data_IF_883893930265
#
_entry.id   IF_883893930265
#
_cell.length_a   1.000
_cell.length_b   1.000
_cell.length_c   1.000
_cell.angle_alpha   90.00
_cell.angle_beta   90.00
_cell.angle_gamma   90.00
#
_symmetry.space_group_name_H-M   'P 1'
#
loop_
_entity.id
_entity.type
_entity.pdbx_description
1 polymer ?
#
# COMPACT_ATOMS: atom_id res chain seq x y z
N UNK A 1 80.30 67.67 12.40
CA UNK A 1 80.29 66.44 12.50
C UNK A 1 78.39 65.88 12.59
N UNK A 2 78.14 65.61 11.49
CA UNK A 2 76.78 65.65 11.79
C UNK A 2 76.50 63.73 11.41
N UNK A 3 75.25 63.41 12.26
CA UNK A 3 74.92 62.28 12.18
C UNK A 3 73.87 62.52 11.49
N UNK A 4 73.62 61.48 10.25
CA UNK A 4 71.77 61.41 9.49
C UNK A 4 71.39 60.14 10.25
N UNK A 5 70.52 59.70 10.54
CA UNK A 5 69.73 58.46 10.67
C UNK A 5 68.73 58.76 9.79
N UNK A 6 68.94 57.41 9.10
CA UNK A 6 67.71 57.36 8.06
C UNK A 6 66.66 55.96 8.67
N UNK A 7 65.72 56.41 8.99
CA UNK A 7 64.94 55.20 9.47
C UNK A 7 64.32 54.61 8.43
N UNK A 8 64.13 53.49 8.46
CA UNK A 8 63.61 52.37 7.19
C UNK A 8 62.11 51.96 7.63
N UNK A 9 60.85 52.37 7.28
CA UNK A 9 59.59 51.79 7.42
C UNK A 9 59.59 50.67 6.42
N UNK A 10 59.27 49.79 7.23
CA UNK A 10 58.97 48.10 6.78
C UNK A 10 57.46 48.29 6.84
N UNK A 11 57.01 48.11 5.67
CA UNK A 11 55.46 47.92 5.55
C UNK A 11 55.45 46.29 5.27
N UNK A 12 54.71 46.01 6.81
CA UNK A 12 54.78 44.29 6.84
C UNK A 12 53.01 43.80 5.73
N UNK A 13 53.07 43.81 4.85
CA UNK A 13 51.61 42.99 4.06
C UNK A 13 51.08 42.02 4.85
N UNK A 14 50.17 42.06 5.55
CA UNK A 14 49.38 40.94 6.03
C UNK A 14 48.49 40.23 4.91
N UNK A 15 48.53 39.15 4.27
CA UNK A 15 48.13 38.52 3.31
C UNK A 15 46.91 37.73 4.35
N UNK A 16 45.76 38.27 4.30
CA UNK A 16 44.39 37.96 4.59
C UNK A 16 43.91 36.34 4.16
N UNK A 17 44.40 35.37 4.48
CA UNK A 17 43.66 33.77 3.86
C UNK A 17 42.38 34.22 4.16
N UNK A 18 41.61 34.37 3.28
CA UNK A 18 40.45 34.04 3.16
C UNK A 18 39.66 32.53 3.20
N UNK A 19 39.59 31.77 4.19
CA UNK A 19 39.14 29.88 3.82
C UNK A 19 38.23 29.81 2.62
N UNK A 20 38.56 30.05 1.60
CA UNK A 20 37.41 28.89 0.49
C UNK A 20 36.86 27.99 1.14
N UNK A 21 35.49 28.27 1.80
CA UNK A 21 34.37 26.97 2.16
C UNK A 21 34.07 27.04 0.55
N UNK A 22 34.72 25.63 0.49
CA UNK A 22 34.32 24.72 -0.77
C UNK A 22 32.90 23.71 -0.16
N UNK A 23 32.00 24.69 -0.30
CA UNK A 23 30.30 24.47 -0.51
C UNK A 23 30.12 23.24 -1.40
N UNK A 24 30.66 21.56 -0.94
CA UNK A 24 30.78 20.62 -1.55
C UNK A 24 28.96 20.20 -1.97
N UNK A 25 29.14 20.53 -3.37
CA UNK A 25 27.30 20.10 -3.35
C UNK A 25 27.20 19.05 -3.39
N UNK A 26 27.15 17.97 -2.43
CA UNK A 26 26.32 16.77 -2.43
C UNK A 26 25.83 16.86 -4.09
N UNK A 27 26.34 15.78 -4.88
CA UNK A 27 25.83 15.73 -5.87
C UNK A 27 24.79 15.05 -6.22
N UNK A 28 23.26 15.40 -6.34
CA UNK A 28 22.14 15.17 -6.10
C UNK A 28 21.98 13.42 -7.07
N UNK A 29 21.98 12.94 -6.21
CA UNK A 29 21.72 11.35 -6.45
C UNK A 29 20.53 10.90 -7.45
N UNK A 30 20.82 10.42 -8.26
CA UNK A 30 19.84 9.52 -9.14
C UNK A 30 20.39 7.96 -9.69
N UNK A 31 19.16 7.97 -9.89
CA UNK A 31 19.80 6.04 -10.85
C UNK A 31 20.57 6.39 -12.29
N UNK A 32 21.39 5.30 -12.22
CA UNK A 32 22.65 5.29 -13.03
C UNK A 32 22.76 4.39 -13.93
N UNK A 33 21.86 3.15 -13.38
CA UNK A 33 21.59 1.89 -13.87
C UNK A 33 19.93 1.99 -14.10
N UNK A 34 19.33 0.47 -14.68
CA UNK A 34 18.35 -0.36 -14.42
C UNK A 34 17.80 0.05 -13.34
N UNK A 35 16.42 -0.17 -13.03
CA UNK A 35 16.06 0.53 -11.74
C UNK A 35 15.04 -0.87 -11.60
N UNK A 36 15.46 -1.87 -10.89
CA UNK A 36 14.62 -3.11 -10.79
C UNK A 36 12.63 -2.76 -9.70
N UNK A 37 11.81 -2.82 -10.29
CA UNK A 37 10.80 -2.71 -9.39
C UNK A 37 9.89 -3.90 -9.25
N UNK A 38 9.96 -4.60 -7.99
CA UNK A 38 9.62 -5.38 -7.52
C UNK A 38 7.90 -5.77 -7.83
N UNK A 39 7.47 -6.83 -7.98
CA UNK A 39 5.84 -7.41 -7.81
C UNK A 39 6.37 -8.57 -6.89
N UNK A 40 5.00 -8.42 -5.85
CA UNK A 40 4.65 -9.18 -4.50
C UNK A 40 3.31 -10.12 -5.52
N UNK A 41 3.30 -10.30 -6.68
CA UNK A 41 2.41 -11.12 -7.34
C UNK A 41 2.93 -11.58 -8.45
N UNK A 42 2.10 -12.77 -8.76
CA UNK A 42 2.38 -13.31 -10.23
C UNK A 42 2.06 -11.88 -11.45
N UNK A 43 2.32 -12.23 -12.84
CA UNK A 43 2.05 -11.14 -13.91
C UNK A 43 0.43 -11.30 -13.95
N UNK A 44 -0.49 -10.55 -14.26
CA UNK A 44 -1.45 -9.90 -14.02
C UNK A 44 -1.98 -9.81 -12.82
N UNK A 45 -1.48 -10.08 -11.27
CA UNK A 45 -1.79 -9.27 -10.36
C UNK A 45 -1.96 -8.10 -9.94
N UNK A 46 -2.58 -7.64 -8.82
CA UNK A 46 -2.85 -6.54 -8.39
C UNK A 46 -1.56 -5.69 -8.26
N UNK A 47 -0.92 -6.43 -7.50
CA UNK A 47 0.97 -5.38 -7.73
C UNK A 47 2.03 -5.72 -8.77
N UNK A 48 1.60 -6.69 -9.78
CA UNK A 48 1.71 -6.20 -11.05
C UNK A 48 1.54 -5.15 -11.79
N UNK A 49 0.20 -5.34 -12.01
CA UNK A 49 -0.82 -4.37 -12.33
C UNK A 49 -0.43 -3.10 -11.94
N UNK A 50 -0.05 -2.33 -10.84
CA UNK A 50 0.44 -1.12 -10.56
C UNK A 50 1.75 -0.81 -10.92
N UNK A 51 2.54 -1.80 -10.18
CA UNK A 51 4.22 -1.50 -10.90
C UNK A 51 4.08 -1.55 -12.73
N UNK A 52 3.38 -2.08 -13.57
CA UNK A 52 3.55 -1.77 -14.55
C UNK A 52 2.90 -0.41 -14.87
N UNK A 53 1.74 0.37 -14.61
CA UNK A 53 1.52 1.52 -14.24
C UNK A 53 2.55 2.86 -13.93
N UNK A 54 3.25 2.11 -12.68
CA UNK A 54 4.39 2.96 -12.54
C UNK A 54 5.56 3.17 -13.55
N UNK A 55 6.04 2.11 -13.89
CA UNK A 55 7.16 1.83 -14.46
C UNK A 55 6.34 2.77 -15.76
N UNK A 56 5.25 2.69 -16.97
CA UNK A 56 4.90 3.03 -17.90
C UNK A 56 5.32 4.40 -17.71
N UNK A 57 4.36 5.41 -16.95
CA UNK A 57 4.40 6.66 -16.53
C UNK A 57 5.66 7.38 -16.34
N UNK A 58 6.78 6.58 -15.15
CA UNK A 58 7.94 7.35 -14.77
C UNK A 58 8.55 7.31 -16.58
N UNK A 59 8.53 6.10 -17.48
CA UNK A 59 9.00 6.11 -17.99
C UNK A 59 8.30 7.08 -19.44
N UNK A 60 7.82 6.86 -20.01
CA UNK A 60 6.87 7.78 -20.83
C UNK A 60 6.99 9.14 -20.67
N UNK A 61 6.75 9.24 -19.19
CA UNK A 61 7.11 11.10 -18.72
C UNK A 61 7.98 11.74 -18.47
N UNK A 62 9.16 10.36 -19.13
CA UNK A 62 10.19 10.86 -19.01
C UNK A 62 11.06 11.50 -17.44
N UNK A 63 10.21 10.50 -16.50
CA UNK A 63 10.56 11.29 -14.92
C UNK A 63 12.23 10.84 -14.47
N UNK A 64 12.14 9.62 -14.87
CA UNK A 64 13.07 8.53 -14.93
C UNK A 64 14.01 8.07 -15.79
N UNK A 65 15.04 8.95 -16.33
CA UNK A 65 16.07 8.65 -17.60
C UNK A 65 16.15 6.79 -17.59
N UNK A 66 17.29 6.27 -16.52
CA UNK A 66 17.26 5.35 -16.54
C UNK A 66 16.26 4.13 -16.72
N UNK A 67 16.22 2.63 -17.56
CA UNK A 67 15.65 1.89 -17.82
C UNK A 67 14.58 1.52 -16.31
N UNK A 68 13.15 1.27 -16.20
CA UNK A 68 12.74 0.83 -15.02
C UNK A 68 12.13 -0.95 -15.52
N UNK A 69 12.44 -1.86 -15.05
CA UNK A 69 11.88 -3.01 -14.91
C UNK A 69 11.07 -3.88 -13.86
N UNK A 70 9.91 -4.15 -14.13
CA UNK A 70 9.04 -4.92 -13.79
C UNK A 70 9.37 -6.48 -13.58
N UNK A 71 9.67 -6.82 -12.29
CA UNK A 71 10.13 -8.12 -11.98
C UNK A 71 9.12 -8.50 -10.36
N UNK A 72 8.36 -9.47 -11.59
CA UNK A 72 6.94 -10.72 -10.59
C UNK A 72 7.99 -11.25 -9.93
N UNK A 73 7.87 -11.38 -8.40
CA UNK A 73 8.46 -12.23 -7.50
C UNK A 73 7.04 -12.94 -6.46
N UNK A 74 6.53 -13.62 -7.25
CA UNK A 74 4.83 -14.22 -6.52
C UNK A 74 5.71 -15.03 -5.15
N UNK A 75 4.84 -15.80 -4.41
CA UNK A 75 4.45 -16.66 -3.34
C UNK A 75 4.95 -15.98 -2.20
N UNK A 76 3.97 -16.81 -1.10
CA UNK A 76 4.16 -16.53 0.34
C UNK A 76 3.79 -14.73 0.83
N UNK A 77 2.72 -14.69 -0.08
CA UNK A 77 2.21 -13.02 0.68
C UNK A 77 2.71 -12.17 0.07
N UNK A 78 4.18 -12.23 -0.79
CA UNK A 78 5.05 -11.18 -1.11
C UNK A 78 6.42 -11.28 -0.61
N UNK A 79 6.35 -12.33 0.87
CA UNK A 79 7.65 -12.26 1.32
C UNK A 79 8.81 -12.55 0.68
N UNK A 80 8.71 -13.65 -0.60
CA UNK A 80 9.76 -13.41 -1.27
C UNK A 80 10.20 -11.91 -2.13
N UNK A 81 9.34 -11.53 -2.33
CA UNK A 81 9.83 -9.94 -3.36
C UNK A 81 10.91 -9.77 -2.14
N UNK A 82 10.00 -9.13 -0.60
CA UNK A 82 10.53 -7.93 0.06
C UNK A 82 12.08 -8.65 0.97
N UNK A 83 11.78 -10.02 0.69
CA UNK A 83 13.25 -10.66 1.08
C UNK A 83 14.47 -10.21 0.28
N UNK A 84 13.97 -10.39 -0.82
CA UNK A 84 14.78 -10.17 -2.05
C UNK A 84 15.44 -9.07 -2.41
N UNK A 85 14.35 -8.00 -1.75
CA UNK A 85 14.46 -6.26 -1.84
C UNK A 85 15.97 -6.29 -1.00
N UNK A 86 15.76 -6.72 0.60
CA UNK A 86 16.86 -6.56 1.94
C UNK A 86 17.90 -7.70 1.23
N UNK A 87 17.99 -7.90 0.36
CA UNK A 87 19.45 -8.75 -0.28
C UNK A 87 20.41 -7.66 -0.71
N UNK A 88 19.74 -6.31 -1.27
CA UNK A 88 20.51 -4.96 -1.51
C UNK A 88 20.40 -4.22 -0.70
N UNK A 89 20.34 -4.24 0.48
CA UNK A 89 20.70 -2.73 1.43
C UNK A 89 21.30 -1.88 1.04
N UNK A 90 21.42 -0.71 1.01
CA UNK A 90 21.43 0.86 0.52
C UNK A 90 21.49 0.68 -0.65
N UNK A 91 20.91 0.17 -1.53
CA UNK A 91 20.61 0.23 -2.91
C UNK A 91 19.42 0.81 -3.62
N UNK A 92 19.57 2.17 -3.88
CA UNK A 92 18.09 2.90 -4.81
C UNK A 92 17.73 2.77 -5.80
N UNK A 93 18.67 1.68 -6.62
CA UNK A 93 17.87 1.33 -7.90
C UNK A 93 17.32 -0.43 -7.76
N UNK A 94 17.02 -0.65 -6.21
CA UNK A 94 15.46 -1.90 -6.22
C UNK A 94 14.85 -1.23 -5.33
N UNK A 95 13.26 -0.63 -5.55
CA UNK A 95 11.87 -0.96 -5.26
C UNK A 95 11.00 -2.16 -5.14
N UNK A 96 10.22 -2.09 -4.32
CA UNK A 96 9.44 -3.01 -4.62
C UNK A 96 7.63 -2.10 -4.41
N UNK A 97 6.27 -2.67 -4.75
CA UNK A 97 5.23 -2.72 -4.48
C UNK A 97 4.86 -3.15 -2.92
N UNK A 98 4.32 -2.44 -2.35
CA UNK A 98 4.24 -2.63 -0.62
C UNK A 98 2.62 -2.92 -0.71
N UNK A 99 1.90 -4.11 0.11
CA UNK A 99 1.04 -4.15 -0.05
C UNK A 99 0.61 -4.67 1.95
N UNK A 100 -0.72 -4.69 1.99
CA UNK A 100 -1.23 -4.99 3.39
C UNK A 100 -0.48 -5.82 4.08
N UNK A 101 -0.12 -6.96 3.02
CA UNK A 101 0.70 -8.25 3.61
C UNK A 101 2.17 -7.89 4.17
N UNK A 102 2.83 -7.13 3.68
CA UNK A 102 3.85 -6.49 4.70
C UNK A 102 4.10 -6.50 5.91
N UNK A 103 2.98 -6.41 6.61
CA UNK A 103 2.78 -5.98 8.03
C UNK A 103 1.87 -7.06 8.47
N UNK A 104 0.37 -8.09 7.52
CA UNK A 104 0.24 -8.60 8.11
C UNK A 104 0.67 -10.30 8.16
N UNK A 105 1.95 -10.68 7.45
CA UNK A 105 2.78 -11.18 7.05
C UNK A 105 3.19 -11.89 9.02
N UNK A 106 3.83 -10.30 8.93
CA UNK A 106 4.97 -10.45 10.10
C UNK A 106 4.19 -10.38 11.58
N UNK A 107 2.89 -9.79 11.81
CA UNK A 107 1.76 -10.26 12.91
C UNK A 107 1.16 -11.95 13.00
N UNK A 108 1.07 -12.54 11.77
CA UNK A 108 1.07 -13.84 11.87
C UNK A 108 2.19 -14.98 12.17
N UNK A 109 3.37 -14.07 12.19
CA UNK A 109 3.93 -14.97 12.32
C UNK A 109 4.86 -15.88 10.84
N UNK A 110 4.51 -15.74 9.92
CA UNK A 110 4.77 -16.01 8.73
C UNK A 110 6.71 -15.48 8.19
N UNK A 111 6.87 -14.15 8.57
CA UNK A 111 8.40 -13.89 8.32
C UNK A 111 8.09 -13.28 9.61
N UNK A 112 9.51 -12.87 9.76
CA UNK A 112 10.50 -12.46 10.78
C UNK A 112 11.08 -10.82 10.59
N UNK A 113 10.50 -10.70 9.17
CA UNK A 113 10.47 -9.10 8.41
C UNK A 113 9.78 -7.99 8.66
N UNK A 114 9.80 -7.05 9.63
CA UNK A 114 9.36 -6.09 10.11
C UNK A 114 8.99 -4.96 8.97
N UNK A 115 7.73 -4.06 9.10
CA UNK A 115 8.18 -2.98 8.47
C UNK A 115 8.83 -2.02 8.64
N UNK A 116 9.42 -2.35 9.35
CA UNK A 116 10.81 -1.21 9.87
C UNK A 116 12.08 -1.40 9.31
N UNK A 117 12.21 -3.04 8.86
CA UNK A 117 13.06 -3.39 7.68
C UNK A 117 13.22 -3.25 6.26
N UNK A 118 12.60 -2.06 5.98
CA UNK A 118 12.65 -1.73 5.31
C UNK A 118 12.24 -0.10 4.58
N UNK A 119 12.71 0.23 3.44
CA UNK A 119 12.38 2.05 3.75
C UNK A 119 11.26 2.56 2.75
N UNK A 120 10.06 3.04 3.62
CA UNK A 120 8.86 3.69 3.14
C UNK A 120 9.66 5.04 2.46
N UNK A 121 9.15 4.68 0.73
CA UNK A 121 9.04 5.67 0.02
C UNK A 121 8.34 6.73 -0.39
N UNK A 122 7.11 5.88 -0.54
CA UNK A 122 5.59 6.79 -0.67
C UNK A 122 4.54 5.81 -0.52
N UNK A 123 3.58 6.07 0.00
CA UNK A 123 2.23 5.87 -0.73
C UNK A 123 1.85 6.44 -1.32
N UNK A 124 0.72 5.87 -2.39
CA UNK A 124 0.53 6.12 -3.75
C UNK A 124 -1.10 6.50 -3.67
N UNK A 125 -2.09 5.11 -2.97
CA UNK A 125 -3.05 5.29 -2.92
C UNK A 125 -3.80 4.13 -1.88
N UNK A 126 -5.20 4.58 -1.53
CA UNK A 126 -5.55 3.36 -1.00
C UNK A 126 -7.10 2.75 -1.28
N UNK A 127 -7.15 1.74 -1.38
CA UNK A 127 -8.83 1.18 -1.71
C UNK A 127 -9.38 0.66 -0.59
N UNK A 128 -10.80 0.72 -0.42
CA UNK A 128 -11.57 0.14 0.25
C UNK A 128 -12.11 -1.36 0.24
N UNK A 129 -12.05 -2.35 1.15
CA UNK A 129 -12.18 -3.53 1.07
C UNK A 129 -13.95 -3.58 0.89
N UNK A 130 -14.72 -4.07 0.07
CA UNK A 130 -16.09 -4.23 0.09
C UNK A 130 -16.31 -6.27 0.60
N UNK A 131 -17.58 -5.56 0.99
CA UNK A 131 -18.43 -7.19 1.43
C UNK A 131 -19.78 -7.08 0.50
N UNK A 132 -19.87 -8.07 -0.57
CA UNK A 132 -20.47 -8.37 -1.44
C UNK A 132 -21.16 -9.85 -1.37
N UNK A 133 -22.65 -9.55 -1.40
CA UNK A 133 -23.87 -11.10 -1.16
C UNK A 133 -24.05 -10.94 -3.27
N UNK A 134 -24.48 -12.55 -3.29
CA UNK A 134 -25.34 -12.56 -4.71
C UNK A 134 -26.87 -12.06 -4.79
N UNK A 135 -26.70 -11.60 -6.16
CA UNK A 135 -28.01 -10.27 -6.10
C UNK A 135 -29.69 -10.98 -5.64
N UNK A 136 -29.87 -12.40 -5.40
CA UNK A 136 -30.83 -12.99 -4.59
C UNK A 136 -30.48 -12.77 -3.33
N UNK A 137 -29.48 -12.72 -2.74
CA UNK A 137 -29.34 -12.89 -1.25
C UNK A 137 -30.31 -12.08 -0.27
N UNK A 138 -30.92 -13.10 0.62
CA UNK A 138 -31.68 -12.04 1.90
C UNK A 138 -31.29 -11.09 2.11
N UNK A 139 -29.80 -11.33 2.30
CA UNK A 139 -28.99 -9.89 3.04
C UNK A 139 -28.62 -8.74 1.92
N UNK A 140 -29.53 -7.87 2.51
CA UNK A 140 -29.56 -6.50 1.69
C UNK A 140 -28.46 -5.50 1.74
N UNK A 141 -28.16 -5.38 2.89
CA UNK A 141 -26.95 -3.93 3.64
C UNK A 141 -26.08 -5.16 4.46
N UNK A 142 -25.10 -4.00 5.26
CA UNK A 142 -24.37 -4.52 6.72
C UNK A 142 -24.53 -4.68 7.43
N UNK A 143 -25.94 -4.13 7.80
CA UNK A 143 -26.77 -4.21 8.99
C UNK A 143 -27.94 -6.15 9.11
N UNK A 144 -27.91 -6.09 8.21
CA UNK A 144 -28.87 -7.54 7.55
C UNK A 144 -27.43 -8.25 7.98
N UNK A 145 -25.93 -8.48 7.42
CA UNK A 145 -25.13 -9.17 7.24
C UNK A 145 -24.27 -8.79 9.15
N UNK A 146 -24.14 -7.83 9.71
CA UNK A 146 -24.32 -7.43 11.25
C UNK A 146 -25.07 -8.46 12.22
N UNK A 147 -26.44 -8.69 11.93
CA UNK A 147 -27.68 -9.14 12.74
C UNK A 147 -27.54 -10.95 12.41
N UNK A 148 -27.28 -11.69 11.32
CA UNK A 148 -26.80 -12.76 10.99
C UNK A 148 -25.50 -13.51 12.06
N UNK A 149 -24.51 -12.31 11.63
CA UNK A 149 -22.97 -12.34 12.48
C UNK A 149 -23.22 -12.93 13.99
N UNK A 150 -24.18 -11.66 14.48
CA UNK A 150 -24.27 -11.57 15.54
C UNK A 150 -25.09 -12.85 16.36
N UNK A 151 -26.02 -13.11 15.39
CA UNK A 151 -26.62 -14.50 16.07
C UNK A 151 -26.11 -15.78 15.98
N UNK A 152 -25.32 -15.75 14.64
CA UNK A 152 -24.54 -16.85 14.92
C UNK A 152 -23.18 -16.84 13.57
N UNK A 153 -22.08 -16.17 13.72
CA UNK A 153 -21.10 -16.02 12.77
C UNK A 153 -20.74 -16.93 12.05
N UNK A 154 -21.24 -18.50 12.67
CA UNK A 154 -20.99 -19.84 12.01
C UNK A 154 -21.91 -20.14 10.43
N UNK A 155 -23.19 -19.38 10.58
CA UNK A 155 -23.86 -19.16 9.62
C UNK A 155 -23.27 -18.59 8.07
N UNK A 156 -22.44 -17.89 8.05
CA UNK A 156 -22.35 -17.26 6.87
C UNK A 156 -20.89 -17.79 6.53
N UNK A 157 -21.01 -18.45 5.37
CA UNK A 157 -19.67 -18.71 4.29
C UNK A 157 -18.87 -18.19 3.22
N UNK A 158 -17.64 -17.26 3.83
CA UNK A 158 -17.79 -16.25 3.50
C UNK A 158 -16.09 -16.39 2.68
N UNK A 159 -16.20 -16.03 1.46
CA UNK A 159 -14.71 -16.15 0.18
C UNK A 159 -14.15 -14.44 0.98
N UNK A 160 -13.08 -14.80 1.45
CA UNK A 160 -11.97 -14.19 2.28
C UNK A 160 -10.43 -13.59 1.43
N UNK A 161 -10.62 -14.02 -0.40
CA UNK A 161 -9.57 -13.88 -0.95
C UNK A 161 -8.65 -14.99 -1.15
N UNK A 162 -7.60 -14.66 -1.34
CA UNK A 162 -6.39 -15.95 -1.13
C UNK A 162 -5.38 -16.27 -0.24
N UNK A 163 -5.42 -15.53 1.04
CA UNK A 163 -5.61 -15.96 2.11
C UNK A 163 -6.17 -15.56 3.69
N UNK A 164 -6.22 -16.88 4.55
CA UNK A 164 -6.51 -15.93 6.02
C UNK A 164 -5.56 -14.87 6.40
N UNK A 165 -5.88 -14.03 7.25
CA UNK A 165 -5.59 -12.54 7.56
C UNK A 165 -5.05 -11.42 6.31
N UNK A 166 -5.89 -11.92 5.67
CA UNK A 166 -6.23 -11.01 4.04
C UNK A 166 -6.83 -9.53 4.38
N UNK A 167 -6.86 -8.15 4.14
CA UNK A 167 -7.87 -7.31 4.09
C UNK A 167 -8.92 -7.28 4.44
N UNK A 168 -9.45 -8.70 3.34
CA UNK A 168 -10.74 -9.22 3.36
C UNK A 168 -11.42 -9.52 4.48
N UNK A 169 -10.53 -10.48 5.15
CA UNK A 169 -10.49 -11.29 6.24
C UNK A 169 -10.43 -10.13 7.32
N UNK A 170 -9.79 -9.45 7.43
CA UNK A 170 -9.70 -8.28 8.89
C UNK A 170 -10.64 -7.76 8.67
N UNK A 171 -11.43 -7.00 7.63
CA UNK A 171 -12.57 -6.20 7.42
C UNK A 171 -13.83 -7.41 7.76
N UNK A 172 -13.93 -8.15 7.47
CA UNK A 172 -15.12 -9.09 8.01
C UNK A 172 -15.11 -9.64 9.85
N UNK A 173 -13.83 -9.54 10.05
CA UNK A 173 -13.67 -10.14 11.58
C UNK A 173 -13.88 -8.31 12.12
N UNK A 174 -13.61 -7.52 12.24
CA UNK A 174 -13.94 -6.46 12.22
C UNK A 174 -15.40 -5.97 12.38
N UNK A 175 -16.29 -6.06 11.18
CA UNK A 175 -17.62 -6.32 11.06
C UNK A 175 -18.38 -7.53 11.90
N UNK A 176 -17.78 -8.52 12.34
CA UNK A 176 -18.44 -9.62 13.16
C UNK A 176 -18.18 -8.74 14.46
N UNK A 177 -16.47 -8.50 15.06
CA UNK A 177 -16.94 -8.09 16.23
C UNK A 177 -17.32 -6.60 16.45
N UNK A 178 -17.73 -6.12 15.84
CA UNK A 178 -18.77 -5.18 15.97
C UNK A 178 -20.07 -5.06 15.54
N UNK A 179 -20.54 -6.15 15.26
CA UNK A 179 -22.11 -6.86 15.69
C UNK A 179 -22.07 -7.69 16.69
N UNK A 180 -21.23 -7.61 17.97
CA UNK A 180 -21.21 -8.36 18.89
C UNK A 180 -21.12 -10.14 18.76
N UNK A 181 -20.91 -10.70 17.46
CA UNK A 181 -20.59 -11.85 16.89
C UNK A 181 -18.85 -12.47 17.31
N UNK A 182 -18.55 -13.49 17.30
CA UNK A 182 -17.04 -13.89 17.66
C UNK A 182 -16.54 -14.13 16.18
N UNK A 183 -15.37 -13.88 16.27
CA UNK A 183 -14.64 -13.67 14.77
C UNK A 183 -14.09 -14.79 14.19
N UNK A 184 -13.35 -15.61 15.43
CA UNK A 184 -12.78 -16.70 15.34
C UNK A 184 -13.87 -18.32 15.23
N UNK A 185 -14.87 -17.87 14.62
CA UNK A 185 -15.97 -18.73 14.61
C UNK A 185 -16.53 -18.65 12.97
N UNK A 186 -15.90 -17.81 12.18
CA UNK A 186 -16.06 -17.53 10.78
C UNK A 186 -15.69 -18.64 9.66
N UNK A 187 -16.74 -18.92 9.33
CA UNK A 187 -16.42 -20.09 8.22
C UNK A 187 -15.64 -19.10 7.21
N UNK A 188 -14.08 -19.02 6.92
CA UNK A 188 -13.86 -18.87 5.79
C UNK A 188 -12.97 -19.41 4.75
N UNK A 189 -13.72 -19.16 3.53
CA UNK A 189 -12.89 -20.42 2.84
C UNK A 189 -12.01 -19.27 1.81
N UNK A 190 -10.97 -19.85 1.68
CA UNK A 190 -9.72 -19.52 0.53
C UNK A 190 -9.81 -19.89 -0.71
N UNK A 191 -9.57 -19.25 -1.33
CA UNK A 191 -9.66 -19.36 -2.79
C UNK A 191 -7.88 -19.22 -3.80
N UNK A 192 -7.69 -19.86 -4.80
CA UNK A 192 -6.24 -19.04 -5.00
C UNK A 192 -6.15 -17.98 -5.61
N UNK A 193 -7.60 -17.66 -6.55
CA UNK A 193 -7.69 -15.97 -6.92
C UNK A 193 -8.88 -15.59 -6.35
N UNK A 194 -9.04 -14.23 -6.52
CA UNK A 194 -10.27 -13.51 -6.48
C UNK A 194 -11.65 -14.06 -7.08
N UNK A 195 -10.95 -13.93 -8.57
CA UNK A 195 -11.91 -14.97 -9.49
C UNK A 195 -12.69 -16.15 -9.33
N UNK A 196 -11.92 -16.92 -8.69
CA UNK A 196 -12.41 -18.40 -8.23
C UNK A 196 -13.68 -18.19 -7.27
N UNK A 197 -13.14 -16.90 -6.23
CA UNK A 197 -14.21 -16.85 -5.18
C UNK A 197 -15.28 -15.57 -5.65
N UNK A 198 -15.14 -14.94 -6.53
CA UNK A 198 -16.80 -14.31 -7.15
C UNK A 198 -17.32 -15.08 -7.89
N UNK A 199 -16.81 -16.13 -8.74
CA UNK A 199 -17.52 -17.49 -9.29
C UNK A 199 -18.11 -18.48 -8.24
N UNK A 200 -17.62 -18.43 -7.00
CA UNK A 200 -17.93 -19.45 -5.97
C UNK A 200 -19.29 -18.58 -5.36
N UNK A 201 -18.94 -17.06 -4.98
CA UNK A 201 -20.84 -16.51 -5.05
C UNK A 201 -21.46 -16.59 -5.65
N UNK A 202 -21.44 -16.41 -7.14
CA UNK A 202 -22.37 -16.41 -8.26
C UNK A 202 -22.65 -17.75 -8.26
N UNK A 203 -22.11 -18.86 -8.08
CA UNK A 203 -23.04 -20.20 -8.05
C UNK A 203 -23.68 -20.25 -6.65
N UNK A 204 -23.87 -19.52 -5.67
CA UNK A 204 -24.27 -20.33 -4.71
C UNK A 204 -23.26 -21.05 -3.09
N UNK A 205 -22.29 -21.58 -3.56
CA UNK A 205 -21.51 -21.65 -2.94
C UNK A 205 -20.36 -21.14 -1.62
N UNK A 206 -21.13 -19.86 -1.25
CA UNK A 206 -20.47 -19.19 -0.18
C UNK A 206 -21.87 -17.85 -0.03
N UNK A 207 -21.80 -16.93 0.97
CA UNK A 207 -22.80 -16.25 0.98
C UNK A 207 -22.54 -15.16 0.99
N UNK A 208 -21.01 -14.79 1.50
CA UNK A 208 -20.17 -13.50 0.63
C UNK A 208 -18.98 -13.86 0.41
N UNK A 209 -18.58 -12.59 -0.12
CA UNK A 209 -17.12 -12.29 -0.71
C UNK A 209 -16.64 -10.93 -0.16
N UNK A 210 -15.44 -11.08 0.51
CA UNK A 210 -14.86 -9.97 0.93
C UNK A 210 -13.37 -9.63 -0.01
N UNK A 211 -13.20 -8.63 -0.51
CA UNK A 211 -11.89 -8.29 -1.48
C UNK A 211 -11.82 -6.61 -1.21
N UNK A 212 -10.72 -5.81 -2.05
CA UNK A 212 -11.00 -4.98 -2.47
C UNK A 212 -11.91 -4.59 -3.10
N UNK A 213 -12.81 -3.30 -3.03
CA UNK A 213 -14.02 -2.82 -4.10
C UNK A 213 -13.49 -2.98 -5.43
N UNK A 214 -12.11 -2.75 -5.57
CA UNK A 214 -12.30 -2.56 -7.07
C UNK A 214 -12.40 -4.17 -8.16
N UNK A 215 -12.22 -5.14 -7.41
CA UNK A 215 -12.54 -6.87 -7.31
C UNK A 215 -13.83 -6.47 -8.31
N UNK A 216 -14.64 -6.13 -7.45
CA UNK A 216 -16.46 -6.73 -7.21
C UNK A 216 -16.90 -5.06 -7.67
N UNK A 217 -16.19 -4.00 -8.64
CA UNK A 217 -16.94 -3.19 -8.94
C UNK A 217 -18.13 -3.51 -10.99
N UNK A 218 -17.04 -3.88 -11.61
CA UNK A 218 -17.84 -4.23 -12.75
C UNK A 218 -19.06 -5.40 -12.50
N UNK A 219 -18.51 -6.23 -11.49
CA UNK A 219 -20.29 -7.22 -11.09
C UNK A 219 -21.35 -6.50 -10.79
N UNK A 220 -20.52 -5.64 -10.02
CA UNK A 220 -21.44 -4.59 -8.99
C UNK A 220 -22.71 -4.09 -10.16
N UNK A 221 -22.12 -3.52 -11.08
CA UNK A 221 -22.65 -2.60 -12.38
C UNK A 221 -23.31 -3.66 -13.30
N UNK A 222 -22.79 -5.06 -13.11
CA UNK A 222 -23.68 -5.67 -14.22
C UNK A 222 -24.75 -6.00 -13.66
N UNK A 223 -24.97 -5.78 -11.91
CA UNK A 223 -26.08 -6.16 -11.38
C UNK A 223 -26.16 -7.95 -11.06
N UNK A 224 -24.47 -8.56 -11.18
CA UNK A 224 -24.54 -9.75 -11.19
C UNK A 224 -24.38 -10.40 -9.53
N UNK A 225 -24.00 -8.97 -8.59
CA UNK A 225 -23.97 -8.89 -7.52
C UNK A 225 -24.33 -8.02 -6.73
N UNK A 226 -24.51 -7.90 -5.59
CA UNK A 226 -24.62 -6.32 -4.59
C UNK A 226 -23.58 -6.36 -3.62
N UNK A 227 -22.95 -5.29 -3.73
CA UNK A 227 -21.90 -4.08 -2.75
C UNK A 227 -22.88 -3.98 -1.28
N UNK A 228 -22.62 -4.51 -0.55
CA UNK A 228 -23.54 -4.26 0.76
C UNK A 228 -22.90 -3.18 2.03
N UNK A 229 -21.07 -3.10 1.81
CA UNK A 229 -20.78 -2.19 1.98
C UNK A 229 -19.25 -1.83 1.78
N UNK A 230 -19.08 -0.65 2.12
CA UNK A 230 -17.25 -0.41 1.85
C UNK A 230 -16.23 -0.11 2.87
N UNK A 231 -15.29 -0.41 3.56
CA UNK A 231 -14.55 -0.07 4.76
C UNK A 231 -13.46 0.92 4.02
N UNK A 232 -14.31 2.29 3.57
CA UNK A 232 -13.97 3.52 3.20
C UNK A 232 -14.40 4.54 4.55
N UNK A 233 -13.65 5.06 4.51
CA UNK A 233 -14.23 6.18 5.97
C UNK A 233 -15.52 7.60 5.11
N UNK A 234 -15.41 7.28 3.81
CA UNK A 234 -16.34 8.10 3.03
C UNK A 234 -16.76 7.15 1.87
N UNK A 235 -17.75 8.14 1.24
CA UNK A 235 -18.25 6.73 -0.10
C UNK A 235 -17.40 7.28 -1.15
N UNK A 236 -17.12 6.25 -2.09
CA UNK A 236 -16.50 6.51 -3.22
C UNK A 236 -17.43 7.36 -4.21
N UNK A 237 -16.86 7.91 -5.68
CA UNK A 237 -17.33 8.45 -6.62
C UNK A 237 -17.58 6.98 -8.09
N UNK A 238 -18.21 7.65 -8.60
CA UNK A 238 -18.22 6.70 -10.03
C UNK A 238 -19.04 5.51 -10.00
N UNK A 239 -18.66 4.21 -10.14
CA UNK A 239 -19.23 3.30 -10.36
C UNK A 239 -19.61 2.79 -8.82
N UNK A 240 -19.12 3.47 -7.79
CA UNK A 240 -19.33 2.80 -6.51
C UNK A 240 -20.73 3.89 -5.30
N UNK A 241 -20.12 5.33 -6.27
CA UNK A 241 -21.30 5.99 -5.67
C UNK A 241 -22.62 5.90 -4.67
N UNK A 242 -23.00 4.58 -5.41
CA UNK A 242 -24.76 4.39 -4.31
C UNK A 242 -23.97 3.29 -3.44
N UNK A 243 -23.06 2.58 -3.60
CA UNK A 243 -22.75 2.09 -2.03
C UNK A 243 -22.13 2.31 -1.18
N UNK A 244 -23.14 2.81 0.29
CA UNK A 244 -22.74 3.29 1.77
C UNK A 244 -21.14 2.56 2.54
N UNK A 245 -20.60 2.80 2.82
CA UNK A 245 -19.70 2.80 3.67
C UNK A 245 -20.25 1.98 4.73
N UNK A 246 -19.64 1.46 5.62
CA UNK A 246 -20.18 0.78 6.59
C UNK A 246 -20.22 1.38 8.12
N UNK A 247 -20.03 2.43 7.86
CA UNK A 247 -19.93 3.44 9.18
C UNK A 247 -21.28 4.23 9.00
N UNK A 248 -21.50 4.25 7.96
CA UNK A 248 -23.30 4.95 7.40
C UNK A 248 -24.25 4.53 7.56
N UNK A 249 -23.91 3.04 7.54
CA UNK A 249 -24.81 2.02 8.31
C UNK A 249 -24.29 1.50 9.77
N UNK A 250 -23.97 2.41 10.09
CA UNK A 250 -23.97 2.18 11.97
C UNK A 250 -22.72 1.19 12.57
N UNK A 251 -21.70 0.93 11.22
CA UNK A 251 -20.54 -0.06 11.97
C UNK A 251 -19.72 0.43 11.58
N UNK A 252 -19.08 0.40 12.85
CA UNK A 252 -17.60 1.10 13.27
C UNK A 252 -16.52 1.00 12.74
N UNK A 253 -16.30 0.43 11.51
CA UNK A 253 -15.16 0.09 10.70
C UNK A 253 -14.74 0.73 9.50
N UNK A 254 -13.63 1.19 9.79
CA UNK A 254 -12.98 1.84 8.41
C UNK A 254 -11.43 1.05 8.12
N UNK A 255 -10.95 0.71 7.39
CA UNK A 255 -10.22 -0.30 7.17
C UNK A 255 -9.37 -0.04 5.22
N UNK A 256 -8.55 0.79 5.20
CA UNK A 256 -7.61 1.31 4.08
C UNK A 256 -6.83 0.41 3.68
N UNK A 257 -6.32 -0.19 2.73
CA UNK A 257 -6.05 -1.44 1.67
C UNK A 257 -4.87 -0.23 1.28
N UNK A 258 -3.72 0.34 1.82
CA UNK A 258 -3.05 1.14 1.04
C UNK A 258 -1.82 0.33 0.00
N UNK A 259 -1.41 1.01 -1.00
CA UNK A 259 -0.57 0.55 -1.84
C UNK A 259 0.08 1.65 -1.98
N UNK A 260 1.53 1.65 -1.48
CA UNK A 260 3.29 1.91 -1.86
C UNK A 260 4.21 1.57 -2.47
N UNK A 261 5.29 2.48 -2.37
CA UNK A 261 6.40 1.81 -2.99
C UNK A 261 7.35 2.40 -1.74
N UNK A 262 7.82 0.62 -1.44
CA UNK A 262 9.25 0.55 -0.35
C UNK A 262 10.41 0.28 -1.26
N UNK A 263 12.00 0.78 -0.94
CA UNK A 263 12.86 0.16 -0.76
C UNK A 263 13.82 -0.85 0.24
N UNK A 264 14.95 -1.12 0.16
CA UNK A 264 15.26 -2.00 0.84
C UNK A 264 16.02 -1.05 2.05
N UNK A 265 16.41 -1.64 2.58
CA UNK A 265 16.53 -0.97 4.29
C UNK A 265 18.26 0.04 4.10
N UNK A 266 17.90 1.23 5.03
CA UNK A 266 18.63 1.97 4.75
C UNK A 266 19.44 2.54 3.71
N UNK A 267 18.34 3.07 2.99
CA UNK A 267 18.60 4.06 1.80
C UNK A 267 18.84 5.35 2.05
N UNK A 268 19.77 5.91 1.70
CA UNK A 268 20.29 7.64 2.19
C UNK A 268 19.30 8.42 2.23
N UNK A 269 19.41 9.62 2.47
CA UNK A 269 18.30 11.03 2.68
C UNK A 269 18.24 11.26 0.79
N UNK A 270 18.91 10.99 0.30
CA UNK A 270 19.33 11.41 -1.16
C UNK A 270 18.44 10.50 -2.10
N UNK A 271 18.64 9.01 -2.01
CA UNK A 271 17.82 8.55 -2.60
C UNK A 271 16.41 8.40 -2.29
N UNK A 272 16.30 8.36 -0.95
CA UNK A 272 15.02 8.84 -0.95
C UNK A 272 14.08 9.99 -1.29
N UNK A 273 14.84 11.11 -1.26
CA UNK A 273 14.64 12.59 -2.12
C UNK A 273 14.34 12.38 -3.43
N UNK A 274 15.14 11.54 -4.10
CA UNK A 274 15.00 11.74 -5.60
C UNK A 274 13.96 10.43 -5.70
N UNK A 275 13.41 9.49 -5.16
CA UNK A 275 12.03 8.78 -5.20
C UNK A 275 10.94 9.84 -4.65
N UNK A 276 10.78 9.94 -3.84
CA UNK A 276 9.75 11.25 -3.42
C UNK A 276 9.52 12.35 -4.39
N UNK A 277 10.85 12.62 -5.03
CA UNK A 277 10.46 13.77 -6.12
C UNK A 277 9.94 12.96 -7.46
N UNK A 278 10.56 11.80 -7.79
CA UNK A 278 9.67 11.26 -8.85
C UNK A 278 8.31 10.57 -8.50
N UNK A 279 7.90 10.44 -7.30
CA UNK A 279 6.56 9.54 -7.45
C UNK A 279 5.31 11.06 -6.93
N UNK A 280 6.17 12.33 -6.48
CA UNK A 280 5.74 13.03 -6.70
C UNK A 280 5.00 13.80 -7.83
N UNK A 281 6.01 14.14 -8.79
CA UNK A 281 5.64 14.05 -10.07
C UNK A 281 4.69 13.06 -10.69
N UNK A 282 4.73 11.90 -10.59
CA UNK A 282 4.27 10.77 -11.45
C UNK A 282 2.65 10.83 -11.09
N UNK A 283 2.22 10.77 -9.57
CA UNK A 283 1.09 11.28 -9.18
C UNK A 283 0.33 12.61 -9.62
N UNK A 284 0.89 13.39 -10.32
CA UNK A 284 0.12 14.69 -10.67
C UNK A 284 -0.10 14.58 -12.32
N UNK A 285 0.60 13.54 -12.87
CA UNK A 285 -0.08 13.03 -14.28
C UNK A 285 -1.48 12.88 -14.32
N UNK A 286 -2.23 13.62 -15.82
CA UNK A 286 -3.33 12.64 -16.09
C UNK A 286 -3.06 11.18 -16.64
N UNK A 287 -2.74 11.13 -16.77
CA UNK A 287 -3.04 9.12 -16.88
C UNK A 287 -2.87 8.66 -15.41
N UNK A 288 -1.84 8.94 -14.28
CA UNK A 288 -2.14 8.43 -13.06
C UNK A 288 -3.79 8.72 -12.24
N UNK A 289 -4.40 10.14 -12.73
CA UNK A 289 -5.39 10.49 -12.39
C UNK A 289 -6.62 9.48 -12.80
N UNK A 290 -6.44 9.49 -14.22
CA UNK A 290 -7.34 8.39 -14.78
C UNK A 290 -7.33 7.05 -14.68
N UNK A 291 -5.88 6.69 -14.15
CA UNK A 291 -6.04 5.09 -13.31
C UNK A 291 -6.77 4.94 -12.21
N UNK A 292 -7.06 6.35 -11.00
CA UNK A 292 -7.49 6.45 -9.88
C UNK A 292 -8.94 5.76 -9.75
N UNK A 293 -9.42 6.86 -10.89
CA UNK A 293 -10.88 6.36 -11.45
C UNK A 293 -11.35 5.85 -11.69
N UNK A 294 -10.60 5.03 -13.09
CA UNK A 294 -11.03 4.13 -13.62
C UNK A 294 -10.84 2.37 -12.48
N UNK A 295 -9.67 2.53 -11.78
CA UNK A 295 -9.96 1.21 -10.78
C UNK A 295 -10.20 1.26 -9.69
N UNK A 296 -11.17 2.83 -9.01
CA UNK A 296 -11.43 2.60 -8.06
C UNK A 296 -10.91 3.33 -6.47
N UNK A 297 -9.70 3.50 -7.05
CA UNK A 297 -8.69 3.86 -5.99
C UNK A 297 -8.88 5.62 -5.42
N UNK A 298 -8.62 5.63 -4.09
CA UNK A 298 -8.55 6.92 -3.50
C UNK A 298 -7.49 7.28 -3.52
N UNK A 299 -6.94 8.18 -4.02
CA UNK A 299 -5.95 9.42 -3.81
C UNK A 299 -5.61 9.65 -2.38
N UNK A 300 -4.52 8.74 -2.11
CA UNK A 300 -3.82 9.17 -1.12
C UNK A 300 -2.16 9.43 -0.92
N UNK A 301 -2.22 10.49 -1.64
CA UNK A 301 -0.41 10.42 -2.25
C UNK A 301 0.19 10.79 -0.78
N UNK A 302 1.40 10.42 -0.67
CA UNK A 302 2.13 10.78 0.45
C UNK A 302 3.49 10.46 0.57
N UNK A 303 4.68 11.29 0.48
CA UNK A 303 5.86 11.06 0.65
C UNK A 303 6.43 10.27 1.90
N UNK A 304 7.89 9.75 1.70
CA UNK A 304 8.70 8.65 3.27
C UNK A 304 7.95 8.95 4.24
N UNK A 305 7.83 10.50 4.85
CA UNK A 305 8.13 10.63 5.88
C UNK A 305 5.80 10.35 6.16
N UNK A 306 5.19 10.76 5.46
CA UNK A 306 3.96 10.30 5.72
C UNK A 306 3.34 8.30 5.51
N UNK A 307 4.31 8.21 4.54
CA UNK A 307 4.01 6.75 4.15
C UNK A 307 4.48 6.01 4.97
N UNK A 308 6.00 6.06 5.59
CA UNK A 308 6.10 5.53 6.98
C UNK A 308 5.16 5.80 8.62
N UNK A 309 4.48 7.05 8.38
CA UNK A 309 3.57 6.90 9.58
C UNK A 309 2.23 6.05 9.14
N UNK A 310 1.95 6.36 7.53
CA UNK A 310 0.68 5.33 7.29
C UNK A 310 0.75 4.21 7.74
N UNK A 311 2.62 3.22 7.52
CA UNK A 311 2.71 2.06 7.68
C UNK A 311 2.14 1.51 9.33
N UNK A 312 2.37 2.60 9.85
CA UNK A 312 2.46 1.97 11.56
C UNK A 312 1.19 2.10 12.33
N UNK A 313 0.10 3.19 11.67
CA UNK A 313 -1.15 2.85 11.75
C UNK A 313 -1.49 2.09 11.23
N UNK A 314 -1.61 1.94 9.96
CA UNK A 314 -2.22 0.43 9.50
C UNK A 314 -1.45 -0.69 9.98
N UNK A 315 -0.60 -0.98 10.99
CA UNK A 315 -0.06 -2.29 11.73
C UNK A 315 -0.72 -2.40 12.48
N UNK A 316 -1.52 -1.22 13.37
CA UNK A 316 -2.10 -1.32 14.43
C UNK A 316 -3.23 -1.87 14.29
N UNK A 317 -3.60 -0.89 13.21
CA UNK A 317 -5.59 -1.30 12.73
C UNK A 317 -5.32 -2.68 12.75
N UNK A 318 -3.99 -3.89 11.46
CA UNK A 318 -4.64 -4.98 11.15
C UNK A 318 -3.97 -5.85 12.51
N UNK A 319 -3.36 -5.70 13.05
CA UNK A 319 -2.94 -6.24 14.16
C UNK A 319 -4.08 -6.19 15.10
N UNK A 320 -5.19 -5.49 15.39
CA UNK A 320 -5.91 -5.37 15.76
C UNK A 320 -7.61 -6.34 15.05
N UNK A 321 -7.62 -5.89 14.18
CA UNK A 321 -8.36 -7.39 13.28
C UNK A 321 -7.48 -8.55 13.65
N UNK A 322 -6.50 -9.25 13.42
CA UNK A 322 -5.64 -10.31 13.51
C UNK A 322 -5.51 -10.69 15.00
N UNK A 323 -5.83 -10.02 16.24
CA UNK A 323 -6.08 -10.24 17.37
C UNK A 323 -7.96 -11.28 17.82
N UNK A 324 -8.65 -10.17 17.27
CA UNK A 324 -9.63 -10.34 16.94
C UNK A 324 -10.19 -12.09 16.19
N UNK A 325 -9.14 -12.16 15.00
CA UNK A 325 -9.20 -13.85 14.85
C UNK A 325 -8.42 -14.68 15.59
N UNK A 326 -7.31 -14.34 16.49
CA UNK A 326 -6.69 -15.43 17.17
C UNK A 326 -5.65 -15.58 16.49
N UNK A 327 -5.38 -15.15 15.43
CA UNK A 327 -4.27 -14.95 14.41
C UNK A 327 -2.42 -14.56 14.70
N UNK A 328 -2.44 -13.87 15.89
CA UNK A 328 -1.33 -12.93 16.38
C UNK A 328 -0.46 -14.21 16.94
N UNK A 329 1.00 -14.19 16.69
CA UNK A 329 1.81 -15.37 17.18
C UNK A 329 2.54 -13.93 17.97
#
# INVERSE_FOLDING_TARGET
MRCDLTSALGIAKLLILLPLTTHSHAQAWKPTRNVELSAASAAGGGSDHLARLVQKILQEQKIVETPVTVLNKPASGGVVAWSALNQNPLDGHHLSISTANLLTNYITGRTTMHYSDVTAVAQLFSEAVAIAVGVDSPIKNARDLAALLKADTSAVRAAIGTTLGSTGHITLALVTQSAGGDPKKLKAVVFQSVSQGVSALLGGHVDVITTPAANLAEHHRAGRMRIIGLSAPQRYAGALATVPTFKEQGIAVVLDNLRGIIGPKALSAAQVLYWENAFARMVRTAEWKTSLDKNNWTDSYTGAQGSRKALAEQYDEMRTGLVALGMVK
#
